data_IF_300960262351
#
_entry.id   IF_300960262351
#
_cell.length_a   1.000
_cell.length_b   1.000
_cell.length_c   1.000
_cell.angle_alpha   90.00
_cell.angle_beta   90.00
_cell.angle_gamma   90.00
#
_symmetry.space_group_name_H-M   'P 1'
#
loop_
_entity.id
_entity.type
_entity.pdbx_description
1 polymer ?
#
# COMPACT_ATOMS: atom_id res chain seq x y z
N UNK A 1 -16.21 0.99 15.23
CA UNK A 1 -15.59 -0.31 15.69
C UNK A 1 -14.65 -0.90 15.30
N UNK A 2 -13.62 -1.22 15.62
CA UNK A 2 -12.77 -1.76 15.63
C UNK A 2 -12.96 -3.24 15.88
N UNK A 3 -12.81 -3.96 14.95
CA UNK A 3 -13.66 -5.68 15.06
C UNK A 3 -12.16 -6.62 14.64
N UNK A 4 -11.74 -6.79 15.45
CA UNK A 4 -10.24 -7.83 15.47
C UNK A 4 -10.56 -8.83 15.41
N UNK A 5 -11.43 -9.40 15.43
CA UNK A 5 -11.78 -10.96 15.22
C UNK A 5 -12.14 -11.29 13.26
N UNK A 6 -12.60 -10.29 12.76
CA UNK A 6 -12.45 -10.10 11.33
C UNK A 6 -11.79 -9.91 10.68
N UNK A 7 -11.36 -11.23 9.14
CA UNK A 7 -10.21 -11.56 8.79
C UNK A 7 -10.71 -10.60 7.68
N UNK A 8 -10.04 -11.33 6.31
CA UNK A 8 -10.55 -10.10 5.24
C UNK A 8 -11.78 -9.88 5.15
N UNK A 9 -11.93 -9.09 4.51
CA UNK A 9 -13.28 -8.55 4.22
C UNK A 9 -13.21 -6.90 3.29
N UNK A 10 -14.05 -6.74 2.31
CA UNK A 10 -14.38 -5.93 1.52
C UNK A 10 -14.80 -4.14 1.79
N UNK A 11 -13.37 -3.89 2.67
CA UNK A 11 -13.61 -2.29 2.92
C UNK A 11 -13.51 -1.47 1.38
N UNK A 12 -12.69 -1.81 1.08
CA UNK A 12 -12.51 -0.86 -0.24
C UNK A 12 -12.79 -1.60 -1.74
N UNK A 13 -13.37 -0.83 -2.92
CA UNK A 13 -13.43 -1.02 -4.28
C UNK A 13 -12.30 -0.77 -4.77
N UNK A 14 -11.82 -1.54 -5.71
CA UNK A 14 -10.47 -0.88 -6.28
C UNK A 14 -10.31 -1.34 -7.91
N UNK A 15 -10.36 -0.05 -8.64
CA UNK A 15 -10.45 -0.35 -10.34
C UNK A 15 -9.29 0.18 -10.90
N UNK A 16 -8.60 -0.11 -11.58
CA UNK A 16 -7.58 -0.03 -12.38
C UNK A 16 -7.76 1.84 -13.34
N UNK A 17 -6.89 2.47 -13.04
CA UNK A 17 -7.39 3.98 -13.18
C UNK A 17 -7.03 3.71 -14.91
N UNK A 18 -6.82 2.82 -15.93
CA UNK A 18 -6.96 2.69 -17.44
C UNK A 18 -8.45 2.60 -17.74
N UNK A 19 -8.79 1.88 -16.57
CA UNK A 19 -10.57 1.75 -17.06
C UNK A 19 -10.38 -0.18 -17.65
N UNK A 20 -9.24 -0.74 -16.96
CA UNK A 20 -9.06 -2.34 -17.72
C UNK A 20 -9.22 -3.30 -16.71
N UNK A 21 -10.12 -3.22 -15.98
CA UNK A 21 -10.55 -4.13 -15.03
C UNK A 21 -11.52 -4.76 -15.53
N UNK A 22 -12.15 -4.83 -17.15
CA UNK A 22 -13.33 -5.38 -17.13
C UNK A 22 -12.84 -6.82 -17.51
N UNK A 23 -13.69 -7.82 -17.92
CA UNK A 23 -14.13 -9.43 -18.96
C UNK A 23 -13.12 -9.12 -20.14
N UNK A 24 -11.73 -9.94 -20.21
CA UNK A 24 -10.90 -9.81 -21.26
C UNK A 24 -10.01 -9.52 -21.69
N UNK A 25 -9.79 -8.35 -20.20
CA UNK A 25 -8.58 -7.65 -20.11
C UNK A 25 -7.19 -8.19 -19.70
N UNK A 26 -6.32 -8.07 -19.95
CA UNK A 26 -4.89 -8.90 -19.03
C UNK A 26 -4.77 -9.51 -17.55
N UNK A 27 -5.34 -8.30 -17.33
CA UNK A 27 -5.42 -7.57 -15.20
C UNK A 27 -6.95 -7.87 -15.02
N UNK A 28 -7.75 -8.73 -15.93
CA UNK A 28 -9.56 -9.14 -15.73
C UNK A 28 -9.22 -10.18 -14.21
N UNK A 29 -9.76 -9.47 -12.96
CA UNK A 29 -9.67 -10.33 -11.94
C UNK A 29 -8.59 -10.23 -11.07
N UNK A 30 -7.74 -9.34 -10.91
CA UNK A 30 -6.29 -9.23 -10.27
C UNK A 30 -6.61 -9.23 -8.68
N UNK A 31 -6.04 -9.45 -7.65
CA UNK A 31 -6.19 -8.87 -6.73
C UNK A 31 -5.47 -8.14 -6.22
N UNK A 32 -6.14 -6.99 -5.22
CA UNK A 32 -5.66 -5.93 -4.94
C UNK A 32 -5.58 -5.77 -3.71
N UNK A 33 -4.71 -5.34 -2.69
CA UNK A 33 -4.80 -5.10 -1.42
C UNK A 33 -3.94 -4.01 -1.13
N UNK A 34 -5.13 -3.24 0.01
CA UNK A 34 -4.82 -1.59 0.14
C UNK A 34 -4.51 -1.55 1.43
N UNK A 35 -3.03 -0.38 1.79
CA UNK A 35 -2.90 -0.11 3.24
C UNK A 35 -2.87 1.55 3.39
N UNK A 36 -3.53 1.77 4.42
CA UNK A 36 -3.50 2.89 5.09
C UNK A 36 -2.21 3.30 5.18
N UNK A 37 -1.25 4.27 4.32
CA UNK A 37 -0.13 4.50 5.45
C UNK A 37 -0.50 5.66 6.06
N UNK A 38 -1.23 6.25 6.13
CA UNK A 38 -0.71 7.34 7.21
C UNK A 38 -1.35 6.84 8.66
N UNK A 39 -2.54 5.78 9.00
CA UNK A 39 -3.02 5.51 10.29
C UNK A 39 -2.60 4.45 10.35
N UNK A 40 -2.23 3.33 9.41
CA UNK A 40 -2.01 1.50 9.70
C UNK A 40 -0.54 1.84 10.09
N UNK A 41 -0.39 1.40 11.32
CA UNK A 41 1.05 0.95 11.94
C UNK A 41 1.94 0.03 11.12
N UNK A 42 1.15 -0.74 10.41
CA UNK A 42 1.72 -1.99 10.08
C UNK A 42 1.89 -1.27 8.55
N UNK A 43 1.24 -0.57 7.77
CA UNK A 43 1.64 -0.11 6.30
C UNK A 43 3.05 0.21 5.65
N UNK A 44 3.78 1.06 7.04
CA UNK A 44 4.80 1.71 6.41
C UNK A 44 6.15 0.51 6.14
N UNK A 45 6.09 -0.52 7.41
CA UNK A 45 6.78 -1.61 7.24
C UNK A 45 6.51 -2.64 6.01
N UNK A 46 5.31 -2.95 5.75
CA UNK A 46 4.78 -3.53 4.48
C UNK A 46 5.31 -2.91 3.32
N UNK A 47 5.26 -1.81 3.13
CA UNK A 47 5.86 -1.00 1.50
C UNK A 47 7.02 -1.35 1.64
N UNK A 48 7.95 -0.87 2.46
CA UNK A 48 9.51 -0.87 2.62
C UNK A 48 9.85 -2.60 2.46
N UNK A 49 9.21 -3.31 3.13
CA UNK A 49 9.49 -4.84 2.63
C UNK A 49 9.26 -5.05 1.03
N UNK A 50 7.89 -4.88 0.30
CA UNK A 50 7.60 -4.72 -1.23
C UNK A 50 8.67 -3.88 -2.07
N UNK A 51 9.11 -2.68 -1.61
CA UNK A 51 10.28 -1.98 -2.28
C UNK A 51 11.78 -2.94 -2.09
N UNK A 52 11.87 -3.40 -0.99
CA UNK A 52 12.78 -4.36 -1.27
C UNK A 52 13.38 -5.41 -1.98
N UNK A 53 11.98 -5.89 -2.04
CA UNK A 53 11.51 -7.26 -2.70
C UNK A 53 11.58 -6.76 -4.43
N UNK A 54 11.09 -5.62 -4.99
CA UNK A 54 10.82 -5.15 -6.25
C UNK A 54 12.19 -4.75 -6.64
N UNK A 55 12.76 -4.18 -5.82
CA UNK A 55 14.04 -3.44 -6.70
C UNK A 55 15.17 -3.78 -7.46
N UNK A 56 15.21 -5.21 -7.71
CA UNK A 56 16.15 -5.84 -8.89
C UNK A 56 15.26 -5.18 -10.14
N UNK A 57 13.72 -5.65 -10.13
CA UNK A 57 13.03 -5.89 -11.25
C UNK A 57 12.12 -4.02 -11.61
N UNK A 58 12.45 -3.58 -10.52
CA UNK A 58 11.44 -2.02 -10.48
C UNK A 58 12.42 -0.94 -9.54
N UNK A 59 13.81 -0.67 -10.25
CA UNK A 59 14.30 0.47 -9.52
C UNK A 59 13.73 1.56 -8.77
N UNK A 60 13.34 2.00 -10.06
CA UNK A 60 12.29 3.05 -9.99
C UNK A 60 11.32 3.78 -9.01
N UNK A 61 10.59 2.22 -8.90
CA UNK A 61 9.59 2.18 -8.15
C UNK A 61 10.21 2.11 -6.69
N UNK A 62 10.99 1.13 -6.40
CA UNK A 62 11.69 0.82 -4.95
C UNK A 62 12.16 2.06 -4.44
N UNK A 63 12.63 2.58 -5.16
CA UNK A 63 13.28 4.03 -4.96
C UNK A 63 12.19 5.77 -4.12
N UNK A 64 10.92 5.10 -5.20
CA UNK A 64 10.03 5.89 -4.77
C UNK A 64 8.86 5.74 -3.64
N UNK A 65 8.60 4.42 -3.88
CA UNK A 65 8.16 3.77 -2.63
C UNK A 65 9.42 3.94 -1.49
N UNK A 66 10.33 3.94 -1.08
CA UNK A 66 10.80 4.17 -0.02
C UNK A 66 11.42 5.52 0.36
N UNK A 67 11.13 6.94 -0.64
CA UNK A 67 11.07 8.41 -0.86
C UNK A 67 9.75 8.16 -0.03
N UNK A 68 8.53 7.97 -0.34
CA UNK A 68 7.58 8.24 0.01
C UNK A 68 7.44 7.70 1.80
N UNK A 69 7.77 6.19 1.94
CA UNK A 69 7.73 5.88 3.19
C UNK A 69 8.84 6.51 4.09
N UNK A 70 9.89 7.35 3.66
CA UNK A 70 10.80 8.22 4.82
C UNK A 70 9.69 9.64 4.98
N UNK A 71 9.33 9.98 4.13
CA UNK A 71 7.97 11.67 3.95
C UNK A 71 7.41 11.15 4.97
N UNK A 72 6.31 10.16 4.81
CA UNK A 72 5.83 9.96 6.11
C UNK A 72 5.75 9.35 7.28
N UNK A 73 7.28 8.96 7.42
CA UNK A 73 7.31 8.64 8.90
C UNK A 73 8.23 9.83 9.50
N UNK A 74 8.69 11.30 8.72
CA UNK A 74 8.93 12.44 9.24
C UNK A 74 7.56 13.12 9.72
N UNK A 75 6.73 13.33 8.80
CA UNK A 75 5.38 13.83 8.88
C UNK A 75 4.77 13.13 10.28
N UNK A 76 4.51 12.08 10.28
CA UNK A 76 4.24 12.01 11.72
C UNK A 76 5.08 11.90 12.82
N UNK A 77 6.92 12.41 13.02
CA UNK A 77 7.36 12.68 13.61
C UNK A 77 6.92 14.18 14.38
N UNK A 78 7.01 14.92 12.80
CA UNK A 78 6.62 16.16 13.38
C UNK A 78 5.25 16.65 13.28
N UNK A 79 4.24 15.47 13.58
CA UNK A 79 2.87 15.84 14.23
C UNK A 79 2.83 15.60 15.89
N UNK A 80 4.17 15.01 16.11
CA UNK A 80 3.89 14.21 17.69
C UNK A 80 3.36 12.72 17.49
N UNK A 81 3.06 11.78 16.33
CA UNK A 81 2.35 10.92 16.78
C UNK A 81 3.61 9.67 16.67
N UNK A 82 3.86 9.52 18.36
CA UNK A 82 4.98 8.63 18.68
C UNK A 82 4.16 7.24 18.21
N UNK A 83 4.50 5.70 17.98
CA UNK A 83 4.27 4.61 17.34
C UNK A 83 3.53 3.70 18.54
#
# INVERSE_FOLDING_TARGET
MKDRKRGLYNKFHIERADGRSDPGEKHHGCEYFVLDLDHDPHALPAVQAYAKSCAADYPKLAADILRRAGELAQDRLDRGEER
#
